data_IF_439330169628
#
_entry.id   IF_439330169628
#
_cell.length_a   1.000
_cell.length_b   1.000
_cell.length_c   1.000
_cell.angle_alpha   90.00
_cell.angle_beta   90.00
_cell.angle_gamma   90.00
#
_symmetry.space_group_name_H-M   'P 1'
#
loop_
_entity.id
_entity.type
_entity.pdbx_description
1 polymer ?
#
# COMPACT_ATOMS: atom_id res chain seq x y z
N UNK A 1 1.67 -13.07 -4.11
CA UNK A 1 3.21 -12.60 -3.47
C UNK A 1 3.22 -11.30 -3.67
N UNK A 2 4.17 -10.66 -2.76
CA UNK A 2 3.95 -9.04 -2.69
C UNK A 2 4.62 -8.87 -4.01
N UNK A 3 4.65 -8.05 -4.64
CA UNK A 3 5.16 -6.84 -6.01
C UNK A 3 6.40 -7.06 -5.83
N UNK A 4 7.12 -7.59 -6.58
CA UNK A 4 8.84 -7.19 -6.70
C UNK A 4 9.12 -5.66 -6.61
N UNK A 5 10.34 -5.31 -6.55
CA UNK A 5 11.17 -4.45 -6.47
C UNK A 5 10.95 -3.70 -7.78
N UNK A 6 10.56 -4.35 -9.13
CA UNK A 6 10.51 -3.73 -10.87
C UNK A 6 9.08 -3.36 -10.26
N UNK A 7 8.31 -4.15 -10.07
CA UNK A 7 6.42 -4.00 -10.22
C UNK A 7 5.97 -3.24 -9.61
N UNK A 8 6.52 -3.26 -8.36
CA UNK A 8 6.35 -1.80 -7.28
C UNK A 8 6.70 -0.40 -7.75
N UNK A 9 8.14 -0.70 -8.55
CA UNK A 9 8.28 0.74 -8.93
C UNK A 9 7.45 0.86 -9.89
N UNK A 10 7.29 0.80 -10.95
CA UNK A 10 5.91 0.33 -11.97
C UNK A 10 4.63 1.22 -11.63
N UNK A 11 4.54 0.54 -10.94
CA UNK A 11 3.32 0.75 -10.01
C UNK A 11 3.11 2.07 -9.19
N UNK A 12 4.21 2.75 -8.49
CA UNK A 12 4.39 3.62 -8.05
C UNK A 12 4.81 4.78 -8.87
N UNK A 13 5.27 4.51 -10.00
CA UNK A 13 5.52 5.28 -11.71
C UNK A 13 4.22 5.39 -12.11
N UNK A 14 3.21 4.58 -12.19
CA UNK A 14 1.53 4.79 -12.51
C UNK A 14 1.02 5.55 -11.51
N UNK A 15 0.98 5.63 -10.18
CA UNK A 15 0.28 6.47 -9.19
C UNK A 15 0.58 7.69 -9.60
N UNK A 16 2.33 7.59 -9.74
CA UNK A 16 2.62 9.76 -9.51
C UNK A 16 2.35 10.27 -11.33
N UNK A 17 2.67 9.23 -12.34
CA UNK A 17 2.57 9.79 -13.56
C UNK A 17 0.76 10.13 -14.13
N UNK A 18 0.31 9.31 -13.70
CA UNK A 18 -1.06 9.19 -14.21
C UNK A 18 -2.27 10.00 -13.69
N UNK A 19 -2.46 10.54 -13.09
CA UNK A 19 -2.80 10.58 -11.63
C UNK A 19 -3.67 12.19 -12.52
N UNK A 20 -3.35 12.88 -13.70
CA UNK A 20 -3.78 13.77 -14.42
C UNK A 20 -5.30 12.84 -15.15
N UNK A 21 -5.25 11.92 -15.31
CA UNK A 21 -5.60 11.11 -16.64
C UNK A 21 -7.14 10.17 -16.01
N UNK A 22 -8.15 11.10 -16.65
CA UNK A 22 -9.35 10.38 -15.71
C UNK A 22 -9.58 9.03 -15.86
N UNK A 23 -9.15 8.59 -16.38
CA UNK A 23 -9.45 7.00 -16.86
C UNK A 23 -8.44 6.13 -15.71
N UNK A 24 -7.37 6.52 -15.43
CA UNK A 24 -6.69 6.32 -14.39
C UNK A 24 -7.01 6.72 -13.14
N UNK A 25 -7.30 7.72 -12.60
CA UNK A 25 -7.87 8.39 -11.19
C UNK A 25 -8.69 7.47 -10.45
N UNK A 26 -9.54 6.54 -10.98
CA UNK A 26 -10.24 5.28 -10.09
C UNK A 26 -9.42 4.51 -10.30
N UNK A 27 -8.54 3.95 -10.76
CA UNK A 27 -7.34 2.94 -10.76
C UNK A 27 -6.42 2.61 -9.57
N UNK A 28 -6.06 4.03 -9.31
CA UNK A 28 -5.09 4.75 -9.15
C UNK A 28 -5.86 4.84 -7.27
N UNK A 29 -6.76 5.29 -7.07
CA UNK A 29 -7.60 5.49 -6.17
C UNK A 29 -8.01 3.91 -5.37
N UNK A 30 -8.10 3.35 -6.36
CA UNK A 30 -8.27 1.71 -5.91
C UNK A 30 -6.94 0.56 -5.21
N UNK A 31 -5.78 1.28 -5.83
CA UNK A 31 -4.67 1.06 -5.81
C UNK A 31 -4.08 1.46 -4.35
N UNK A 32 -4.20 2.88 -4.30
CA UNK A 32 -4.16 3.42 -2.88
C UNK A 32 -5.03 3.32 -1.76
N UNK A 33 -5.97 2.47 -2.01
CA UNK A 33 -6.78 1.82 -0.84
C UNK A 33 -6.22 0.91 -0.35
N UNK A 34 -5.63 -0.17 -0.83
CA UNK A 34 -4.94 -1.13 -1.02
C UNK A 34 -3.90 -1.74 0.45
N UNK A 35 -3.63 -2.73 1.12
CA UNK A 35 -2.69 -2.75 1.93
C UNK A 35 -1.20 -2.52 1.30
N UNK A 36 -0.15 -1.86 2.35
CA UNK A 36 1.14 -1.60 1.77
C UNK A 36 1.88 -3.11 1.65
N UNK A 37 1.45 -4.45 2.64
CA UNK A 37 1.65 -5.51 2.32
C UNK A 37 2.25 -6.15 0.83
N UNK A 38 1.59 -5.69 0.09
CA UNK A 38 1.40 -5.88 -1.55
C UNK A 38 2.91 -5.05 -2.03
N UNK A 39 3.42 -4.51 -1.19
CA UNK A 39 5.00 -4.24 -1.91
C UNK A 39 5.76 -4.58 -1.00
N UNK A 40 6.65 -5.05 -2.16
CA UNK A 40 7.97 -6.53 -1.24
C UNK A 40 8.65 -5.35 -0.90
N UNK A 41 9.28 -4.69 -1.60
CA UNK A 41 10.82 -3.95 -1.12
C UNK A 41 10.06 -3.07 -0.12
N UNK A 42 11.07 -2.70 1.24
CA UNK A 42 10.72 -1.81 2.19
C UNK A 42 10.96 -0.19 1.85
N UNK A 43 11.45 0.58 1.07
CA UNK A 43 11.43 1.56 0.40
C UNK A 43 10.44 2.04 -0.23
N UNK A 44 9.73 0.99 -1.18
CA UNK A 44 8.67 0.95 -1.57
C UNK A 44 7.26 1.21 -1.12
N UNK A 45 7.53 0.43 0.24
CA UNK A 45 6.27 0.60 1.36
C UNK A 45 6.01 2.10 1.41
N UNK A 46 7.55 2.32 2.09
CA UNK A 46 7.89 3.83 2.32
C UNK A 46 6.72 4.58 1.63
N UNK A 47 7.12 4.75 0.73
CA UNK A 47 6.89 5.95 -0.49
C UNK A 47 5.35 5.41 -0.80
N UNK A 48 5.15 4.22 -0.89
CA UNK A 48 3.09 3.73 -1.08
C UNK A 48 2.80 4.53 0.13
N UNK A 49 3.09 4.29 1.00
CA UNK A 49 2.40 4.65 2.66
C UNK A 49 2.45 6.46 2.60
N UNK A 50 3.60 7.10 1.88
CA UNK A 50 3.77 8.32 2.13
C UNK A 50 2.52 9.21 1.30
N UNK A 51 2.64 8.23 -0.29
CA UNK A 51 1.50 8.70 -0.97
C UNK A 51 0.18 8.64 -0.50
N UNK A 52 -0.39 7.28 -0.09
CA UNK A 52 -1.57 6.68 0.60
C UNK A 52 -2.07 7.91 1.47
N UNK A 53 -1.15 8.49 2.60
CA UNK A 53 -1.28 9.79 3.50
C UNK A 53 -1.49 10.22 3.14
N UNK A 54 -0.84 11.32 2.59
CA UNK A 54 -0.51 12.44 1.49
C UNK A 54 -2.07 12.92 0.67
N UNK A 55 -2.10 11.72 -0.17
CA UNK A 55 -3.39 12.12 -1.08
C UNK A 55 -4.30 11.75 -0.03
N UNK A 56 -4.46 11.11 0.73
CA UNK A 56 -6.00 11.01 1.51
C UNK A 56 -6.12 12.35 2.74
N UNK A 57 -4.96 12.45 3.44
CA UNK A 57 -5.22 13.91 4.17
C UNK A 57 -5.68 15.30 3.27
N UNK A 58 -5.63 15.05 1.98
CA UNK A 58 -6.51 16.04 0.85
C UNK A 58 -7.60 15.72 1.10
N UNK A 59 -8.45 14.50 1.16
CA UNK A 59 -9.88 14.86 1.35
C UNK A 59 -10.43 15.33 2.53
N UNK A 60 -9.72 15.13 3.43
CA UNK A 60 -10.44 15.61 4.57
C UNK A 60 -10.80 17.33 4.81
N UNK A 61 -9.97 18.00 3.86
CA UNK A 61 -10.00 19.51 3.82
C UNK A 61 -10.96 20.10 2.89
N UNK A 62 -11.58 19.25 2.06
CA UNK A 62 -12.34 20.14 1.10
C UNK A 62 -14.06 19.57 1.47
N UNK A 63 -14.71 20.28 1.52
CA UNK A 63 -16.43 20.14 2.11
C UNK A 63 -17.18 20.19 0.65
N UNK A 64 -16.69 18.95 0.29
CA UNK A 64 -17.32 18.92 -1.64
C UNK A 64 -17.47 17.10 -1.72
N UNK A 65 -17.98 16.53 -2.51
CA UNK A 65 -18.30 15.43 -2.42
C UNK A 65 -17.58 14.44 -2.55
N UNK A 66 -17.91 13.07 -1.97
CA UNK A 66 -16.71 12.08 -1.43
C UNK A 66 -16.41 11.16 -2.60
N UNK A 67 -15.85 11.84 -4.07
CA UNK A 67 -14.79 11.47 -5.04
C UNK A 67 -13.84 11.94 -4.48
N UNK A 68 -12.60 11.10 -4.00
CA UNK A 68 -11.41 10.81 -3.56
C UNK A 68 -10.46 12.11 -4.83
N UNK A 69 -9.29 12.65 -4.65
CA UNK A 69 -9.01 13.54 -5.92
C UNK A 69 -7.70 13.07 -5.80
N UNK A 70 -7.40 12.33 -6.37
CA UNK A 70 -6.14 12.02 -7.08
C UNK A 70 -6.28 12.95 -8.39
N UNK A 71 -5.50 13.33 -8.50
CA UNK A 71 -5.64 14.21 -9.86
C UNK A 71 -4.97 16.47 -9.48
N UNK A 72 -4.93 16.86 -10.12
CA UNK A 72 -4.17 17.88 -10.18
C UNK A 72 -2.82 18.30 -9.11
N UNK A 73 -3.04 19.70 -8.79
CA UNK A 73 -1.76 19.92 -7.76
C UNK A 73 -1.62 19.45 -6.97
N UNK A 74 -2.33 19.23 -5.74
CA UNK A 74 -2.45 18.12 -4.70
C UNK A 74 -1.30 16.99 -4.99
N UNK A 75 -1.66 16.12 -5.68
CA UNK A 75 -0.83 15.03 -6.40
C UNK A 75 0.42 15.91 -6.87
N UNK A 76 0.49 16.90 -7.72
CA UNK A 76 1.92 16.76 -7.87
C UNK A 76 2.60 17.72 -6.47
N UNK A 77 1.83 18.45 -6.09
CA UNK A 77 2.51 18.73 -4.61
C UNK A 77 3.30 17.78 -3.74
N UNK A 78 2.16 16.84 -3.78
CA UNK A 78 2.47 15.60 -2.51
C UNK A 78 3.93 14.71 -3.02
N UNK A 79 4.29 14.43 -4.28
CA UNK A 79 5.08 14.21 -5.09
C UNK A 79 6.09 14.63 -5.57
N UNK A 80 6.68 16.36 -5.91
CA UNK A 80 7.65 16.68 -6.08
C UNK A 80 7.98 17.36 -4.35
N UNK A 81 7.20 17.28 -3.35
CA UNK A 81 7.63 17.19 -1.74
C UNK A 81 7.96 16.20 -1.33
N UNK A 82 8.21 14.69 -2.02
CA UNK A 82 8.67 13.35 -1.68
C UNK A 82 10.27 13.52 -2.82
N UNK A 83 10.38 13.78 -3.77
CA UNK A 83 11.76 14.16 -4.21
C UNK A 83 12.38 15.48 -3.82
N UNK A 84 11.86 16.67 -3.47
CA UNK A 84 12.71 18.01 -2.29
C UNK A 84 13.05 17.35 -0.73
N UNK A 85 12.17 16.47 -0.44
CA UNK A 85 12.35 16.21 1.06
C UNK A 85 12.30 14.91 1.49
N UNK A 86 13.33 13.47 0.68
CA UNK A 86 13.02 12.04 0.87
C UNK A 86 12.51 11.75 2.15
N UNK A 87 13.67 12.42 3.19
CA UNK A 87 13.52 12.20 4.69
C UNK A 87 11.88 12.37 5.21
N UNK A 88 10.74 13.01 4.56
CA UNK A 88 10.07 13.08 4.95
C UNK A 88 9.31 11.57 4.60
N UNK A 89 9.24 11.11 3.74
CA UNK A 89 8.92 9.68 3.08
C UNK A 89 9.17 8.16 4.08
N UNK A 90 10.76 8.44 4.38
CA UNK A 90 11.50 7.12 5.41
C UNK A 90 12.75 8.21 6.15
N UNK A 91 12.76 8.05 7.02
CA UNK A 91 14.27 8.00 7.28
C UNK A 91 15.12 7.28 6.43
N UNK A 92 15.10 6.54 5.92
CA UNK A 92 16.32 5.93 4.79
C UNK A 92 16.55 6.24 3.43
N UNK A 93 15.47 6.81 3.41
CA UNK A 93 14.90 7.16 1.56
C UNK A 93 15.89 8.13 1.68
N UNK A 94 16.47 8.36 0.40
CA UNK A 94 17.59 9.06 -0.70
C UNK A 94 16.93 9.75 -1.05
N UNK A 95 17.33 10.58 -2.62
CA UNK A 95 17.18 11.36 -3.31
C UNK A 95 16.83 10.25 -4.66
N UNK A 96 17.77 9.22 -4.73
CA UNK A 96 17.59 8.21 -5.87
C UNK A 96 16.89 7.58 -5.82
N UNK A 97 16.53 7.09 -4.93
CA UNK A 97 15.01 6.14 -4.48
C UNK A 97 13.98 6.77 -4.79
N UNK A 98 14.05 8.29 -5.04
CA UNK A 98 12.26 8.94 -5.06
C UNK A 98 12.30 9.40 -6.49
N UNK A 99 14.02 9.33 -7.28
CA UNK A 99 13.59 10.10 -8.41
C UNK A 99 13.22 9.62 -9.55
N UNK A 100 12.39 8.23 -9.71
CA UNK A 100 11.59 7.84 -10.63
C UNK A 100 10.31 8.28 -10.70
N UNK A 101 9.78 9.07 -9.46
CA UNK A 101 8.37 9.32 -9.08
C UNK A 101 8.07 10.07 -10.37
N UNK A 102 6.68 10.51 -10.67
CA UNK A 102 6.09 10.77 -11.93
C UNK A 102 7.04 10.73 -13.11
N UNK A 103 7.64 9.38 -13.11
CA UNK A 103 8.14 9.29 -14.41
C UNK A 103 6.50 8.50 -14.92
N UNK A 104 6.28 8.42 -16.58
CA UNK A 104 5.43 7.27 -16.83
C UNK A 104 5.99 5.96 -17.04
N UNK A 105 5.58 5.34 -16.79
CA UNK A 105 6.14 3.90 -16.96
C UNK A 105 5.70 3.29 -18.45
N UNK A 106 5.32 3.76 -19.41
CA UNK A 106 5.03 3.67 -20.77
C UNK A 106 4.11 2.72 -21.01
N UNK A 107 3.61 2.95 -22.43
CA UNK A 107 2.08 3.08 -22.69
C UNK A 107 1.78 1.14 -22.80
N UNK A 108 2.84 0.15 -22.44
CA UNK A 108 2.74 -1.04 -22.21
C UNK A 108 2.05 -1.39 -21.14
N UNK A 109 2.37 0.04 -19.93
CA UNK A 109 1.34 -0.37 -18.85
C UNK A 109 0.17 0.09 -18.67
N UNK A 110 -1.31 -0.95 -19.06
CA UNK A 110 -2.21 -0.72 -19.55
C UNK A 110 -3.46 -1.27 -18.59
N UNK A 111 -4.89 -1.57 -18.86
CA UNK A 111 -5.49 -1.85 -17.93
C UNK A 111 -5.41 -3.46 -17.78
N UNK A 112 -4.73 -4.24 -18.60
CA UNK A 112 -4.63 -5.31 -18.25
C UNK A 112 -3.48 -5.78 -17.37
N UNK A 113 -2.65 -5.01 -17.95
CA UNK A 113 -1.50 -4.81 -16.76
C UNK A 113 -1.84 -4.39 -15.17
N UNK A 114 -2.66 -3.71 -15.34
CA UNK A 114 -3.09 -3.70 -13.54
C UNK A 114 -4.05 -4.36 -13.26
N UNK A 115 -4.75 -5.00 -14.00
CA UNK A 115 -5.77 -5.77 -13.43
C UNK A 115 -4.80 -7.37 -13.03
N UNK A 116 -3.66 -7.79 -13.27
CA UNK A 116 -2.69 -8.60 -13.60
C UNK A 116 -1.45 -8.09 -12.12
N UNK A 117 -1.36 -7.49 -11.96
CA UNK A 117 -0.46 -6.19 -11.07
C UNK A 117 -1.56 -6.55 -9.71
N UNK A 118 -3.30 -6.64 -9.58
CA UNK A 118 -3.26 -6.62 -8.84
C UNK A 118 -4.07 -7.97 -8.03
N UNK A 119 -3.87 -8.98 -9.15
CA UNK A 119 -3.94 -10.33 -8.88
C UNK A 119 -2.82 -10.49 -8.12
N UNK A 120 -1.43 -10.44 -8.56
CA UNK A 120 -0.22 -10.70 -7.85
C UNK A 120 -0.09 -9.96 -6.79
N UNK A 121 -0.90 -8.59 -6.46
CA UNK A 121 -1.04 -8.21 -5.01
C UNK A 121 -1.72 -8.71 -4.43
N UNK A 122 -2.60 -9.67 -4.43
CA UNK A 122 -3.45 -10.45 -3.72
C UNK A 122 -3.25 -12.14 -3.55
N UNK A 123 -2.58 -12.86 -4.28
CA UNK A 123 -2.24 -14.15 -4.89
C UNK A 123 -1.30 -14.38 -3.38
N UNK A 124 -1.89 -14.36 -2.35
CA UNK A 124 -1.30 -15.13 -1.57
C UNK A 124 -1.89 -16.34 -1.40
N UNK A 125 -1.33 -17.41 -1.73
CA UNK A 125 -1.65 -18.73 -1.62
C UNK A 125 -2.33 -18.54 -0.05
N UNK A 126 -2.92 -19.27 0.54
CA UNK A 126 -3.39 -19.42 2.10
C UNK A 126 -2.40 -20.53 2.41
N UNK A 127 -1.05 -19.71 2.82
CA UNK A 127 0.07 -20.90 3.50
C UNK A 127 -1.09 -22.19 4.41
N UNK A 128 -1.25 -23.19 4.04
CA UNK A 128 -1.97 -24.13 4.26
C UNK A 128 -1.02 -24.10 5.62
N UNK A 129 -1.61 -23.89 6.97
CA UNK A 129 -0.70 -24.58 8.03
C UNK A 129 -0.55 -25.81 8.16
N UNK A 130 0.54 -26.09 8.07
CA UNK A 130 1.10 -27.07 8.35
C UNK A 130 0.35 -27.96 9.48
N UNK A 131 -0.68 -28.45 9.27
CA UNK A 131 -1.46 -29.35 10.18
C UNK A 131 -0.52 -29.55 11.80
N UNK A 132 -1.23 -29.27 12.83
CA UNK A 132 -0.73 -29.20 13.98
C UNK A 132 -0.62 -30.17 14.26
N UNK A 133 0.84 -30.62 14.32
CA UNK A 133 1.50 -32.26 14.54
C UNK A 133 0.35 -32.51 15.65
N UNK A 134 -0.77 -33.68 15.77
CA UNK A 134 -1.68 -34.05 16.88
C UNK A 134 -0.60 -35.18 17.62
N UNK A 135 0.28 -34.41 18.37
CA UNK A 135 1.99 -35.03 18.87
C UNK A 135 0.94 -35.13 20.68
N UNK A 136 0.28 -35.75 21.00
CA UNK A 136 -0.67 -35.79 22.34
C UNK A 136 -0.08 -35.92 24.00
N UNK A 137 -0.59 -35.52 24.45
CA UNK A 137 -0.38 -36.44 25.82
C UNK A 137 -1.57 -35.71 26.50
N UNK A 138 -2.87 -36.89 26.72
CA UNK A 138 -3.71 -36.02 27.49
C UNK A 138 -3.09 -36.81 28.80
N UNK A 139 -2.88 -35.90 29.96
CA UNK A 139 -2.37 -35.66 31.08
C UNK A 139 -3.00 -34.66 32.28
N UNK A 140 -3.88 -35.23 32.81
CA UNK A 140 -4.98 -34.66 33.83
C UNK A 140 -4.62 -33.76 34.66
N UNK A 141 -5.72 -33.08 35.91
CA UNK A 141 -5.84 -32.34 37.04
C UNK A 141 -5.63 -30.83 37.01
N UNK A 142 -6.23 -30.12 37.46
CA UNK A 142 -7.48 -30.41 38.28
C UNK A 142 -8.18 -28.87 38.52
N UNK A 143 -9.28 -29.15 38.90
CA UNK A 143 -10.63 -27.90 39.27
C UNK A 143 -10.75 -26.94 39.18
N UNK A 144 -11.49 -25.71 39.23
CA UNK A 144 -11.83 -25.21 39.59
C UNK A 144 -12.38 -24.26 40.64
N UNK A 145 -11.86 -23.54 41.33
CA UNK A 145 -12.73 -22.75 42.54
C UNK A 145 -12.35 -21.32 42.64
N UNK A 146 -13.49 -20.66 42.46
CA UNK A 146 -14.37 -19.69 43.21
C UNK A 146 -12.78 -18.35 43.84
N UNK A 147 -13.21 -17.15 43.49
CA UNK A 147 -14.29 -16.06 44.43
C UNK A 147 -14.66 -14.94 43.76
N UNK A 148 -15.64 -13.98 43.40
CA UNK A 148 -15.89 -12.86 43.11
C UNK A 148 -15.86 -12.06 44.37
N UNK A 149 -14.94 -11.34 44.18
CA UNK A 149 -15.12 -9.80 45.47
C UNK A 149 -15.38 -8.37 44.93
N UNK A 150 -16.41 -8.23 45.20
CA UNK A 150 -16.51 -7.07 45.30
C UNK A 150 -17.52 -5.91 46.47
N UNK A 151 -16.64 -5.57 47.27
CA UNK A 151 -17.30 -4.27 47.86
C UNK A 151 -18.52 -3.60 47.93
#
# INVERSE_FOLDING_TARGET
MPLDAELGKTMLQLITSRYDDRHWRKKIEKTLSLPQSGVGDPAQQQMFMYLKIGLKAYKSRRAEPDSWIVGGYATKEVVERAKFQPHLVGPDITKDDVAFLGSDPGKEIDEAWWDEMLVQWFDVPEEEKPAEEEGGEAADSDSPSTIKAKA
#
